data_IF_226074165844
#
_entry.id   IF_226074165844
#
_cell.length_a   1.000
_cell.length_b   1.000
_cell.length_c   1.000
_cell.angle_alpha   90.00
_cell.angle_beta   90.00
_cell.angle_gamma   90.00
#
_symmetry.space_group_name_H-M   'P 1'
#
loop_
_entity.id
_entity.type
_entity.pdbx_description
1 polymer ?
#
# COMPACT_ATOMS: atom_id res chain seq x y z
N UNK A 1 36.10 40.31 1.34
CA UNK A 1 35.70 39.92 0.18
C UNK A 1 34.88 38.57 1.15
N UNK A 2 33.76 38.22 1.25
CA UNK A 2 33.75 37.09 2.35
C UNK A 2 33.12 35.89 1.11
N UNK A 3 33.39 34.86 0.80
CA UNK A 3 33.51 33.41 0.42
C UNK A 3 31.91 33.23 0.53
N UNK A 4 31.32 32.99 -1.07
CA UNK A 4 30.03 32.07 -1.10
C UNK A 4 29.64 31.06 -0.22
N UNK A 5 28.84 31.73 0.48
CA UNK A 5 28.40 30.11 1.66
C UNK A 5 27.80 29.04 0.60
N UNK A 6 28.15 28.05 0.35
CA UNK A 6 28.08 26.91 -0.85
C UNK A 6 26.54 26.81 -0.35
N UNK A 7 25.41 26.73 -1.36
CA UNK A 7 24.35 26.47 -1.28
C UNK A 7 24.18 24.69 -0.29
N UNK A 8 23.47 24.52 0.56
CA UNK A 8 23.19 23.60 0.93
C UNK A 8 22.85 22.37 -0.32
N UNK A 9 23.56 21.35 -0.30
CA UNK A 9 23.42 19.70 -1.31
C UNK A 9 21.39 19.69 -0.82
N UNK A 10 20.75 19.70 -1.62
CA UNK A 10 19.06 18.98 -1.66
C UNK A 10 19.35 17.97 -0.52
N UNK A 11 20.40 17.21 -0.29
CA UNK A 11 20.14 16.04 0.66
C UNK A 11 19.88 16.80 2.22
N UNK A 12 20.79 17.70 2.61
CA UNK A 12 21.07 18.35 3.69
C UNK A 12 19.65 18.67 3.93
N UNK A 13 18.88 19.65 3.45
CA UNK A 13 17.86 20.59 3.49
C UNK A 13 16.62 19.67 3.81
N UNK A 14 16.84 18.80 3.10
CA UNK A 14 15.66 17.14 3.23
C UNK A 14 15.82 16.55 4.65
N UNK A 15 17.01 16.11 5.00
CA UNK A 15 17.20 15.90 6.38
C UNK A 15 16.68 16.57 7.21
N UNK A 16 17.36 17.64 7.08
CA UNK A 16 16.90 18.86 8.42
C UNK A 16 15.58 18.76 8.24
N UNK A 17 14.48 18.88 7.38
CA UNK A 17 13.26 19.02 7.36
C UNK A 17 12.46 17.76 8.17
N UNK A 18 12.95 16.51 7.27
CA UNK A 18 12.98 15.19 8.14
C UNK A 18 12.93 15.57 9.63
N UNK A 19 14.05 15.92 10.03
CA UNK A 19 14.51 15.71 11.57
C UNK A 19 13.75 17.13 12.01
N UNK A 20 13.10 17.77 12.02
CA UNK A 20 12.54 18.84 12.04
C UNK A 20 10.98 18.36 12.22
N UNK A 21 10.74 17.61 11.43
CA UNK A 21 9.13 17.12 11.77
C UNK A 21 9.13 15.74 12.50
N UNK A 22 10.10 15.00 12.86
CA UNK A 22 10.68 14.00 13.65
C UNK A 22 10.01 14.45 15.02
N UNK A 23 10.97 15.37 15.50
CA UNK A 23 11.20 16.31 16.29
C UNK A 23 9.92 16.85 17.07
N UNK A 24 9.09 17.98 15.87
CA UNK A 24 8.28 18.55 16.32
C UNK A 24 6.94 17.86 16.00
N UNK A 25 6.97 16.39 15.53
CA UNK A 25 5.71 16.01 15.68
C UNK A 25 4.39 15.99 16.12
N UNK A 26 4.55 15.94 17.55
CA UNK A 26 3.61 16.29 18.70
C UNK A 26 2.65 18.01 17.99
N UNK A 27 3.87 18.64 17.45
CA UNK A 27 3.22 19.94 17.26
C UNK A 27 2.28 19.74 15.98
N UNK A 28 2.79 18.96 15.74
CA UNK A 28 1.64 19.05 13.84
C UNK A 28 2.09 20.51 13.26
N UNK A 29 3.68 20.59 12.87
CA UNK A 29 4.34 21.65 12.50
C UNK A 29 3.48 21.61 11.27
N UNK A 30 3.27 23.43 10.75
CA UNK A 30 2.47 23.78 9.52
C UNK A 30 3.43 23.66 8.14
N UNK A 31 3.20 23.38 7.36
CA UNK A 31 4.44 24.11 5.93
C UNK A 31 5.13 24.58 6.18
N UNK A 32 4.41 25.85 6.26
CA UNK A 32 5.10 26.95 6.58
C UNK A 32 5.84 26.78 7.64
N UNK A 33 5.60 26.63 9.03
CA UNK A 33 6.89 26.76 10.05
C UNK A 33 8.02 25.38 9.32
N UNK A 34 7.83 24.71 8.35
CA UNK A 34 8.64 23.63 8.23
C UNK A 34 9.61 24.32 7.36
N UNK A 35 9.16 25.47 6.45
CA UNK A 35 10.08 26.11 5.13
C UNK A 35 10.55 27.25 5.52
N UNK A 36 10.03 28.12 7.07
CA UNK A 36 10.65 29.02 7.22
C UNK A 36 12.22 28.64 8.32
N UNK A 37 11.96 26.82 8.84
CA UNK A 37 13.24 26.08 9.65
C UNK A 37 14.13 26.16 8.22
N UNK A 38 13.85 25.87 7.40
CA UNK A 38 15.09 25.16 5.96
C UNK A 38 15.45 26.15 5.71
N UNK A 39 14.84 27.76 5.60
CA UNK A 39 15.10 28.54 4.96
C UNK A 39 14.39 29.06 3.11
N UNK A 40 13.75 27.85 2.99
CA UNK A 40 12.59 28.00 1.81
C UNK A 40 11.93 28.23 1.58
N UNK A 41 10.82 28.72 0.45
CA UNK A 41 9.36 28.96 0.27
C UNK A 41 8.78 27.98 0.81
N UNK A 42 7.15 28.20 0.86
CA UNK A 42 6.29 26.67 1.49
C UNK A 42 6.52 25.58 -0.34
N UNK A 43 6.48 26.65 -1.64
CA UNK A 43 6.25 25.64 -2.64
C UNK A 43 7.59 24.99 -2.94
N UNK A 44 8.58 26.03 -2.97
CA UNK A 44 9.81 25.16 -3.38
C UNK A 44 10.60 24.29 -2.24
N UNK A 45 10.01 24.31 -0.66
CA UNK A 45 10.23 23.16 -0.16
C UNK A 45 8.96 22.01 -0.21
N UNK A 46 7.97 22.25 -1.05
CA UNK A 46 6.83 21.53 -1.19
C UNK A 46 7.21 20.13 -2.48
N UNK A 47 7.91 21.06 -3.72
CA UNK A 47 8.46 20.83 -4.62
C UNK A 47 10.02 19.69 -4.27
N UNK A 48 10.54 20.46 -3.69
CA UNK A 48 12.14 19.34 -3.50
C UNK A 48 12.14 17.98 -2.86
N UNK A 49 10.82 18.59 -1.64
CA UNK A 49 10.50 17.56 -0.33
C UNK A 49 9.97 16.19 -1.56
N UNK A 50 9.03 16.48 -2.45
CA UNK A 50 8.39 15.35 -3.12
C UNK A 50 9.12 15.05 -3.80
N UNK A 51 9.72 15.40 -4.44
CA UNK A 51 10.90 15.02 -5.68
C UNK A 51 12.07 13.94 -4.78
N UNK A 52 12.31 14.32 -3.45
CA UNK A 52 13.19 13.64 -3.03
C UNK A 52 12.78 12.69 -1.93
N UNK A 53 11.68 12.85 -0.91
CA UNK A 53 10.87 11.78 -0.38
C UNK A 53 9.77 11.35 -1.16
N UNK A 54 9.23 11.92 -2.02
CA UNK A 54 8.52 11.52 -3.00
C UNK A 54 7.05 10.83 -2.34
N UNK A 55 6.31 12.00 -1.79
CA UNK A 55 5.34 11.95 -0.46
C UNK A 55 6.04 13.68 -0.25
N UNK A 56 4.39 14.40 0.30
CA UNK A 56 4.82 15.46 0.47
C UNK A 56 4.77 15.73 1.58
N UNK A 57 5.60 16.79 2.90
CA UNK A 57 5.71 16.82 4.20
C UNK A 57 4.48 16.53 4.69
N UNK A 58 3.63 16.97 4.14
CA UNK A 58 2.06 16.37 5.18
C UNK A 58 1.79 15.29 5.51
N UNK A 59 2.25 14.48 4.24
CA UNK A 59 2.06 13.00 4.46
C UNK A 59 2.73 12.18 5.26
N UNK A 60 4.35 12.70 4.64
CA UNK A 60 5.63 12.65 6.07
C UNK A 60 5.12 12.31 7.17
N UNK A 61 4.83 13.60 7.60
CA UNK A 61 4.34 14.06 8.81
C UNK A 61 3.36 13.22 9.92
N UNK A 62 2.17 12.99 8.54
CA UNK A 62 0.81 11.57 9.03
C UNK A 62 1.61 10.72 8.97
N UNK A 63 2.75 10.27 8.00
CA UNK A 63 2.77 8.88 8.35
C UNK A 63 3.76 8.71 9.59
N UNK A 64 4.58 9.42 9.96
CA UNK A 64 5.07 9.96 11.33
C UNK A 64 4.45 9.83 13.22
N UNK A 65 3.07 10.11 12.53
CA UNK A 65 2.18 10.46 13.49
C UNK A 65 1.10 9.01 14.03
N UNK A 66 0.87 8.67 12.42
CA UNK A 66 0.38 7.43 12.25
C UNK A 66 1.49 5.99 13.22
N UNK A 67 2.49 6.21 12.56
CA UNK A 67 3.74 5.19 13.31
C UNK A 67 3.70 5.18 14.23
N UNK A 68 3.41 6.60 15.15
CA UNK A 68 3.78 6.70 16.79
C UNK A 68 2.38 6.07 17.81
N UNK A 69 0.94 6.74 17.57
CA UNK A 69 0.16 6.16 17.42
C UNK A 69 -0.50 4.56 17.11
N UNK A 70 0.11 4.29 16.55
CA UNK A 70 0.07 2.51 16.25
C UNK A 70 0.73 2.15 17.18
N UNK A 71 2.11 2.47 17.84
CA UNK A 71 2.82 1.97 19.30
C UNK A 71 2.00 2.16 20.18
N UNK A 72 1.77 3.66 20.43
CA UNK A 72 0.72 3.74 21.88
C UNK A 72 -0.67 2.91 21.76
N UNK A 73 -1.01 3.25 20.79
CA UNK A 73 -2.75 2.42 20.92
C UNK A 73 -2.28 0.85 21.71
N UNK A 74 -1.22 0.18 21.12
CA UNK A 74 -1.10 -1.40 22.15
C UNK A 74 -1.02 -0.89 23.95
N UNK A 75 -1.05 -0.11 23.97
CA UNK A 75 -0.49 0.23 25.82
C UNK A 75 -1.25 1.23 26.20
N UNK A 76 -2.12 2.24 25.27
CA UNK A 76 -3.12 3.49 25.63
C UNK A 76 -4.58 3.51 25.26
N UNK A 77 -5.53 4.30 25.90
CA UNK A 77 -6.87 4.11 25.65
C UNK A 77 -6.78 5.27 24.26
N UNK A 78 -7.61 5.22 23.40
CA UNK A 78 -7.47 6.07 22.35
C UNK A 78 -7.39 7.51 21.95
N UNK A 79 -8.31 8.37 23.53
CA UNK A 79 -8.14 9.30 23.41
C UNK A 79 -6.55 10.01 23.69
N UNK A 80 -5.99 9.31 24.50
CA UNK A 80 -4.62 9.37 25.19
C UNK A 80 -3.61 9.02 23.98
N UNK A 81 -3.88 8.08 23.32
CA UNK A 81 -2.84 7.67 22.10
C UNK A 81 -3.20 9.20 21.38
N UNK A 82 -4.32 9.64 20.90
CA UNK A 82 -4.09 10.70 19.98
C UNK A 82 -3.89 11.87 20.67
N UNK A 83 -4.00 12.85 22.01
CA UNK A 83 -3.20 13.57 22.28
C UNK A 83 -1.39 13.33 22.48
N UNK A 84 -1.79 12.31 22.78
CA UNK A 84 0.02 12.28 22.79
C UNK A 84 0.97 11.89 21.50
N UNK A 85 0.07 11.57 20.26
CA UNK A 85 0.69 12.00 19.27
C UNK A 85 0.83 13.35 18.35
N UNK A 86 -0.21 14.22 18.98
CA UNK A 86 -0.32 15.91 19.10
C UNK A 86 -1.84 15.93 18.18
N UNK A 87 -2.62 14.43 17.99
CA UNK A 87 -4.13 14.76 17.22
C UNK A 87 -4.59 15.93 18.49
N UNK A 88 -5.39 16.50 17.62
CA UNK A 88 -6.43 17.44 18.42
C UNK A 88 -7.56 16.25 19.10
N UNK A 89 -7.88 15.00 18.69
CA UNK A 89 -9.05 14.29 19.40
C UNK A 89 -9.10 12.68 18.91
N UNK A 90 -9.61 12.37 19.06
CA UNK A 90 -10.14 11.17 18.98
C UNK A 90 -10.07 10.37 17.42
N UNK A 91 -10.81 11.68 16.59
CA UNK A 91 -11.99 11.92 15.15
C UNK A 91 -10.16 11.81 14.07
N UNK A 92 -9.81 12.33 14.81
CA UNK A 92 -8.16 12.37 13.73
C UNK A 92 -7.58 11.68 13.95
N UNK A 93 -7.67 10.84 14.96
CA UNK A 93 -6.82 9.29 15.24
C UNK A 93 -7.91 8.08 14.32
N UNK A 94 -9.20 8.28 14.44
CA UNK A 94 -10.24 7.38 12.98
C UNK A 94 -9.64 7.68 11.91
N UNK A 95 -9.59 8.78 11.31
CA UNK A 95 -9.68 8.94 9.65
C UNK A 95 -8.16 8.52 9.47
N UNK A 96 -7.07 8.60 10.38
CA UNK A 96 -5.69 8.47 10.02
C UNK A 96 -5.33 6.74 9.94
N UNK A 97 -6.24 5.93 11.52
CA UNK A 97 -5.89 4.78 11.50
C UNK A 97 -6.84 3.61 9.89
N UNK A 98 -8.05 4.55 9.56
CA UNK A 98 -8.79 4.00 8.27
C UNK A 98 -8.03 4.23 7.16
N UNK A 99 -6.93 5.30 6.97
CA UNK A 99 -6.49 5.69 5.56
C UNK A 99 -5.94 4.51 5.92
N UNK A 100 -4.78 4.04 6.86
CA UNK A 100 -3.41 3.73 6.99
C UNK A 100 -3.90 1.90 7.42
N UNK A 101 -4.73 2.04 8.22
CA UNK A 101 -4.73 0.11 8.98
C UNK A 101 -5.73 -0.03 8.28
N UNK A 102 -7.09 0.49 7.66
CA UNK A 102 -8.29 -0.02 7.19
C UNK A 102 -9.69 -0.71 9.00
N UNK A 103 -8.78 -0.17 9.83
CA UNK A 103 -9.42 -0.60 10.92
C UNK A 103 -9.29 1.38 11.81
N UNK A 104 -10.78 1.20 12.25
CA UNK A 104 -10.32 2.41 13.87
C UNK A 104 -9.34 1.96 14.63
N UNK A 105 -9.06 3.20 15.48
CA UNK A 105 -8.33 2.88 16.43
C UNK A 105 -8.65 1.60 17.31
N UNK A 106 -9.73 1.87 17.86
CA UNK A 106 -10.47 0.20 18.76
C UNK A 106 -10.28 -0.78 18.06
N UNK A 107 -10.88 -1.10 17.19
CA UNK A 107 -10.15 -2.29 16.10
C UNK A 107 -8.64 -2.26 16.41
N UNK A 108 -8.22 -1.78 16.24
CA UNK A 108 -6.64 -2.19 16.10
C UNK A 108 -6.05 -2.28 17.44
N UNK A 109 -6.39 -1.68 18.60
CA UNK A 109 -5.84 -1.70 19.81
C UNK A 109 -6.36 -2.76 20.43
N UNK A 110 -7.81 -3.50 19.99
CA UNK A 110 -8.24 -4.77 20.27
C UNK A 110 -7.54 -5.96 19.61
N UNK A 111 -7.20 -5.76 18.44
CA UNK A 111 -6.52 -6.92 17.59
C UNK A 111 -7.62 -7.04 16.72
N UNK A 112 -8.24 -6.41 16.17
CA UNK A 112 -9.59 -6.52 15.09
C UNK A 112 -10.49 -7.05 15.53
N UNK A 113 -10.77 -6.62 17.26
CA UNK A 113 -11.96 -7.00 18.00
C UNK A 113 -12.92 -6.19 17.12
N UNK A 114 -14.30 -6.77 17.19
CA UNK A 114 -15.55 -5.98 15.82
C UNK A 114 -15.30 -6.14 14.55
N UNK A 115 -14.62 -6.67 14.24
CA UNK A 115 -14.16 -6.42 12.97
C UNK A 115 -14.75 -7.78 12.73
N UNK A 116 -15.24 -8.47 11.34
CA UNK A 116 -16.02 -9.16 10.46
C UNK A 116 -15.28 -9.45 9.18
N UNK A 117 -14.61 -10.53 9.23
CA UNK A 117 -13.55 -10.82 8.09
C UNK A 117 -14.23 -12.23 7.72
N UNK A 118 -14.97 -12.22 6.27
CA UNK A 118 -15.30 -13.23 5.76
C UNK A 118 -14.05 -14.11 4.90
N UNK A 119 -13.67 -15.13 4.52
CA UNK A 119 -12.97 -15.45 3.98
C UNK A 119 -12.87 -16.83 3.02
N UNK A 120 -12.88 -17.31 2.36
CA UNK A 120 -12.50 -18.80 1.55
C UNK A 120 -12.02 -19.13 0.53
N UNK A 121 -12.24 -20.04 -0.72
CA UNK A 121 -11.47 -20.31 -1.28
C UNK A 121 -11.93 -20.19 -2.62
N UNK A 122 -11.75 -19.32 -3.77
CA UNK A 122 -12.29 -18.98 -5.06
C UNK A 122 -11.02 -19.79 -6.60
N UNK A 123 -12.02 -20.36 -7.09
CA UNK A 123 -11.36 -20.95 -8.54
C UNK A 123 -11.16 -19.56 -9.44
N UNK A 124 -9.95 -19.74 -9.77
CA UNK A 124 -9.22 -18.39 -10.50
C UNK A 124 -8.97 -19.03 -12.33
N UNK A 125 -8.45 -18.44 -12.91
CA UNK A 125 -8.30 -19.01 -14.03
C UNK A 125 -6.25 -19.06 -13.74
N UNK A 126 -5.90 -18.53 -12.86
CA UNK A 126 -4.15 -18.91 -12.52
C UNK A 126 -4.19 -20.21 -10.75
N UNK A 127 -5.57 -20.48 -11.02
CA UNK A 127 -5.44 -21.52 -9.94
C UNK A 127 -6.58 -20.86 -8.63
N UNK A 128 -6.31 -22.05 -7.78
CA UNK A 128 -7.02 -21.37 -6.36
C UNK A 128 -6.12 -20.06 -5.67
N UNK A 129 -7.18 -19.27 -4.71
CA UNK A 129 -6.88 -18.24 -4.42
C UNK A 129 -7.76 -18.05 -2.81
N UNK A 130 -7.26 -17.82 -1.70
CA UNK A 130 -8.00 -17.30 -0.17
C UNK A 130 -8.40 -16.16 -0.64
N UNK A 131 -9.60 -15.70 -0.84
CA UNK A 131 -9.77 -14.32 -0.71
C UNK A 131 -10.57 -14.23 0.43
N UNK A 132 -10.38 -12.94 1.38
CA UNK A 132 -11.18 -12.38 2.55
C UNK A 132 -11.63 -10.92 2.17
N UNK A 133 -12.72 -11.02 2.82
CA UNK A 133 -13.60 -8.98 2.62
C UNK A 133 -14.10 -8.85 4.04
N UNK A 134 -14.29 -7.61 4.29
CA UNK A 134 -14.74 -6.99 5.05
C UNK A 134 -15.79 -6.15 4.80
N UNK A 135 -17.05 -5.91 5.43
CA UNK A 135 -17.69 -4.70 5.20
C UNK A 135 -17.00 -3.38 4.50
N UNK A 136 -16.16 -3.51 4.49
CA UNK A 136 -15.03 -2.42 4.04
C UNK A 136 -14.56 -2.27 2.87
N UNK A 137 -14.69 -3.79 2.02
CA UNK A 137 -13.61 -4.15 0.89
C UNK A 137 -13.01 -5.57 1.24
N UNK A 138 -12.58 -5.96 -0.45
CA UNK A 138 -11.47 -6.86 -0.21
C UNK A 138 -10.27 -6.66 -0.02
N UNK A 139 -9.71 -7.46 1.51
CA UNK A 139 -8.67 -6.97 2.48
C UNK A 139 -7.47 -8.48 2.12
N UNK A 140 -7.93 -9.31 1.42
CA UNK A 140 -6.44 -10.07 0.73
C UNK A 140 -7.37 -10.90 -0.48
N UNK A 141 -6.44 -11.40 -1.17
CA UNK A 141 -6.13 -12.05 -2.32
C UNK A 141 -5.44 -12.95 -2.67
N UNK A 142 -4.71 -14.23 -2.58
CA UNK A 142 -3.47 -14.54 -2.67
C UNK A 142 -3.44 -16.23 -3.12
N UNK A 143 -3.05 -16.21 -3.91
CA UNK A 143 -2.70 -17.60 -4.60
C UNK A 143 -1.83 -18.87 -3.82
N UNK A 144 -2.79 -20.15 -3.97
CA UNK A 144 -2.33 -21.48 -3.39
C UNK A 144 -2.14 -22.39 -4.23
N UNK A 145 -0.78 -23.50 -3.88
CA UNK A 145 -0.97 -24.63 -4.87
C UNK A 145 -1.41 -25.97 -3.80
N UNK A 146 -1.22 -26.00 -2.66
CA UNK A 146 -1.24 -27.36 -1.58
C UNK A 146 -2.09 -26.59 -0.17
N UNK A 147 -2.39 -27.75 0.38
CA UNK A 147 -3.22 -27.54 1.52
C UNK A 147 -2.28 -26.89 2.10
N UNK A 148 -0.65 -27.09 2.72
CA UNK A 148 -0.07 -26.41 3.43
C UNK A 148 0.15 -25.15 2.76
N UNK A 149 -0.05 -24.45 1.94
CA UNK A 149 0.01 -22.89 1.59
C UNK A 149 -0.97 -22.33 2.18
N UNK A 150 -2.36 -22.91 2.07
CA UNK A 150 -3.88 -22.22 2.28
C UNK A 150 -3.72 -22.01 3.79
N UNK A 151 -3.13 -23.35 4.53
CA UNK A 151 -3.29 -23.25 6.15
C UNK A 151 -2.34 -22.26 6.29
N UNK A 152 -1.00 -21.90 5.62
CA UNK A 152 0.08 -20.66 5.88
C UNK A 152 -0.68 -19.17 6.07
N UNK A 153 -1.57 -19.25 4.75
CA UNK A 153 -2.64 -18.25 4.59
C UNK A 153 -3.50 -17.75 5.55
N UNK A 154 -4.11 -18.78 5.61
CA UNK A 154 -4.94 -18.34 6.92
C UNK A 154 -4.66 -18.38 8.30
N UNK A 155 -3.55 -18.42 7.90
CA UNK A 155 -2.54 -18.40 9.78
C UNK A 155 -1.77 -16.81 9.66
N UNK A 156 -1.82 -16.62 8.58
CA UNK A 156 -1.42 -15.10 8.44
C UNK A 156 -2.73 -14.15 8.39
N UNK A 157 -3.78 -14.44 7.95
CA UNK A 157 -4.94 -14.10 7.94
C UNK A 157 -5.49 -14.17 9.55
N UNK A 158 -4.77 -14.56 10.48
CA UNK A 158 -5.32 -14.82 12.06
C UNK A 158 -4.45 -13.69 12.73
N UNK A 159 -3.03 -14.04 12.35
CA UNK A 159 -1.87 -13.24 12.72
C UNK A 159 -2.05 -11.59 12.42
N UNK A 160 -2.78 -11.34 11.18
CA UNK A 160 -3.04 -9.72 10.94
C UNK A 160 -4.01 -8.81 11.55
N UNK A 161 -5.10 -9.85 11.87
CA UNK A 161 -6.41 -9.62 12.78
C UNK A 161 -6.45 -11.01 13.59
N UNK A 162 -6.17 -10.66 15.12
CA UNK A 162 -5.69 -12.10 15.82
C UNK A 162 -6.96 -12.45 17.00
N UNK A 163 -7.84 -10.99 17.12
CA UNK A 163 -9.43 -10.61 17.47
C UNK A 163 -9.90 -10.43 16.37
N UNK A 164 -10.20 -10.69 15.14
CA UNK A 164 -11.59 -10.80 14.54
C UNK A 164 -11.97 -11.56 14.37
N UNK A 165 -13.31 -11.78 14.36
CA UNK A 165 -14.00 -12.79 13.78
C UNK A 165 -14.03 -13.35 12.61
N UNK A 166 -12.98 -14.29 12.12
CA UNK A 166 -13.07 -14.88 11.16
C UNK A 166 -14.02 -16.11 10.36
N UNK A 167 -14.83 -16.03 9.37
CA UNK A 167 -15.73 -16.91 9.36
C UNK A 167 -15.66 -17.58 7.97
N UNK A 168 -15.16 -18.29 7.33
CA UNK A 168 -15.09 -19.43 5.94
C UNK A 168 -16.53 -19.30 5.41
N UNK A 169 -16.77 -18.97 4.46
CA UNK A 169 -17.72 -18.98 3.68
C UNK A 169 -17.80 -18.58 2.19
N UNK A 170 -17.40 -20.13 1.82
CA UNK A 170 -17.13 -20.40 0.35
C UNK A 170 -18.05 -19.81 -0.72
N UNK A 171 -18.88 -20.12 -0.33
CA UNK A 171 -20.47 -19.71 -1.08
C UNK A 171 -20.54 -18.43 -1.54
N UNK A 172 -20.33 -17.69 -0.24
CA UNK A 172 -20.43 -16.07 -0.41
C UNK A 172 -19.68 -15.80 -1.37
N UNK A 173 -18.26 -16.12 -1.37
CA UNK A 173 -17.55 -15.62 -1.82
C UNK A 173 -17.15 -15.90 -3.45
N UNK A 174 -18.20 -17.16 -4.08
CA UNK A 174 -18.14 -17.94 -4.99
C UNK A 174 -18.31 -16.83 -6.08
N UNK A 175 -18.97 -15.60 -6.40
CA UNK A 175 -19.01 -14.95 -7.43
C UNK A 175 -18.34 -14.21 -7.41
N UNK A 176 -16.90 -14.22 -6.51
CA UNK A 176 -15.81 -12.73 -6.35
C UNK A 176 -15.47 -13.16 -7.89
N UNK A 177 -14.56 -14.62 -8.04
CA UNK A 177 -13.95 -14.52 -8.76
C UNK A 177 -14.33 -14.02 -10.47
N UNK A 178 -15.75 -14.58 -10.72
CA UNK A 178 -16.40 -13.71 -11.96
C UNK A 178 -15.70 -11.89 -12.25
N UNK A 179 -16.25 -11.89 -11.17
CA UNK A 179 -16.34 -9.82 -10.78
C UNK A 179 -14.57 -9.55 -11.23
N UNK A 180 -13.85 -10.22 -10.30
CA UNK A 180 -12.15 -10.09 -10.43
C UNK A 180 -11.77 -10.40 -11.81
N UNK A 181 -12.48 -11.63 -12.61
CA UNK A 181 -11.88 -11.88 -14.16
C UNK A 181 -13.11 -12.32 -14.70
N UNK A 182 -13.55 -11.06 -15.37
CA UNK A 182 -14.53 -10.98 -15.89
C UNK A 182 -14.47 -11.72 -17.18
N UNK A 183 -15.48 -12.56 -18.38
CA UNK A 183 -15.70 -12.60 -19.30
C UNK A 183 -15.34 -11.15 -20.21
N UNK A 184 -14.75 -11.74 -21.44
CA UNK A 184 -14.33 -10.43 -22.13
C UNK A 184 -15.60 -9.71 -22.71
N UNK A 185 -15.78 -8.31 -22.23
CA UNK A 185 -16.67 -7.60 -23.19
C UNK A 185 -17.82 -7.41 -22.02
N UNK A 186 -17.44 -8.34 -20.47
CA UNK A 186 -18.46 -8.01 -19.30
C UNK A 186 -18.54 -6.28 -18.72
N UNK A 187 -19.02 -6.16 -18.25
CA UNK A 187 -18.57 -5.01 -17.50
C UNK A 187 -18.72 -5.19 -16.21
N UNK A 188 -17.21 -4.79 -15.70
CA UNK A 188 -16.90 -4.81 -14.41
C UNK A 188 -17.68 -3.77 -13.31
N UNK A 189 -17.99 -4.41 -12.25
CA UNK A 189 -18.52 -3.65 -11.08
C UNK A 189 -17.56 -3.32 -10.26
N UNK A 190 -17.40 -2.14 -10.09
CA UNK A 190 -16.67 -1.78 -8.89
C UNK A 190 -16.15 -3.07 -7.91
N UNK A 191 -14.80 -2.81 -7.80
CA UNK A 191 -14.56 -3.65 -6.55
C UNK A 191 -14.27 -2.62 -5.59
N UNK A 192 -14.68 -2.70 -4.09
CA UNK A 192 -14.09 -2.04 -3.20
C UNK A 192 -12.31 -2.84 -2.79
N UNK A 193 -11.56 -2.44 -2.32
CA UNK A 193 -10.16 -3.16 -1.69
C UNK A 193 -10.14 -2.38 -0.52
N UNK A 194 -9.46 -2.92 0.66
CA UNK A 194 -9.11 -2.32 1.63
C UNK A 194 -7.56 -2.63 1.45
N UNK A 195 -6.83 -1.74 1.76
CA UNK A 195 -5.24 -1.25 0.77
C UNK A 195 -4.69 -1.30 2.78
N UNK A 196 -4.60 -1.70 3.09
CA UNK A 196 -3.26 -1.05 4.71
C UNK A 196 -2.13 -1.42 4.56
N UNK A 197 -1.66 -0.43 4.21
CA UNK A 197 0.21 0.09 4.46
C UNK A 197 0.21 1.35 4.46
N UNK A 198 1.50 1.44 4.49
CA UNK A 198 2.37 2.80 4.96
C UNK A 198 2.46 3.91 3.66
N UNK A 199 2.27 5.55 3.43
CA UNK A 199 2.14 6.28 1.85
C UNK A 199 3.23 5.29 1.33
N UNK A 200 3.96 5.08 1.34
CA UNK A 200 5.09 4.73 0.62
C UNK A 200 4.33 3.40 -0.16
N UNK A 201 3.90 2.74 0.40
CA UNK A 201 3.09 1.20 0.36
C UNK A 201 2.14 1.60 -0.76
N UNK A 202 1.12 2.96 -0.05
CA UNK A 202 0.47 3.00 -0.92
C UNK A 202 0.22 3.95 -2.26
N UNK A 203 1.32 4.58 -2.46
CA UNK A 203 1.77 5.32 -3.52
C UNK A 203 2.42 4.05 -4.51
N UNK A 204 3.24 3.19 -4.04
CA UNK A 204 3.98 1.89 -5.12
C UNK A 204 2.44 1.56 -5.65
N UNK A 205 1.69 1.14 -4.80
CA UNK A 205 0.30 0.06 -5.30
C UNK A 205 -0.49 1.25 -6.29
N UNK A 206 -0.41 2.32 -6.09
CA UNK A 206 -1.39 3.48 -6.77
C UNK A 206 -0.71 3.23 -8.29
N UNK A 207 0.93 3.68 -8.28
CA UNK A 207 1.68 3.31 -9.63
C UNK A 207 1.91 1.88 -10.56
N UNK A 208 1.39 1.00 -9.70
CA UNK A 208 1.07 -0.26 -10.09
C UNK A 208 -0.27 -0.28 -10.87
N UNK A 209 -1.53 -0.01 -10.08
CA UNK A 209 -2.45 0.14 -10.55
C UNK A 209 -2.45 1.06 -11.74
N UNK A 210 -1.55 2.09 -12.62
CA UNK A 210 -1.70 2.81 -13.38
C UNK A 210 -0.73 1.99 -14.57
N UNK A 211 -0.75 1.34 -14.49
CA UNK A 211 0.32 0.36 -15.53
C UNK A 211 -1.34 -0.63 -16.54
N UNK A 212 -1.02 -0.40 -17.62
CA UNK A 212 -2.36 -0.84 -18.40
C UNK A 212 -1.84 -2.50 -18.33
N UNK A 213 -3.47 -2.96 -18.69
CA UNK A 213 -2.97 -4.68 -18.64
C UNK A 213 -2.52 -4.90 -20.15
N UNK A 214 -1.58 -6.02 -19.98
CA UNK A 214 -0.81 -6.71 -21.02
C UNK A 214 1.06 -5.96 -21.26
N UNK A 215 1.16 -4.98 -20.12
CA UNK A 215 2.08 -4.19 -20.29
C UNK A 215 3.32 -4.40 -19.07
N UNK A 216 4.03 -4.32 -19.20
CA UNK A 216 5.03 -4.60 -18.17
C UNK A 216 6.27 -3.41 -18.25
N UNK A 217 6.81 -3.19 -17.06
CA UNK A 217 7.16 -1.86 -16.33
C UNK A 217 8.90 -2.82 -15.74
N UNK A 218 10.02 -2.53 -15.13
CA UNK A 218 10.87 -2.82 -14.66
C UNK A 218 10.96 -2.15 -12.75
N UNK A 219 11.13 -2.44 -11.80
CA UNK A 219 11.39 -2.30 -10.54
C UNK A 219 12.12 -0.87 -10.90
N UNK A 220 12.63 -0.47 -11.44
CA UNK A 220 13.43 0.94 -12.10
C UNK A 220 12.38 1.97 -12.36
N UNK A 221 11.69 1.17 -13.84
CA UNK A 221 10.09 2.00 -14.01
C UNK A 221 9.75 2.74 -13.40
N UNK A 222 9.26 1.82 -12.46
CA UNK A 222 8.46 2.09 -11.18
C UNK A 222 8.99 3.30 -10.55
N UNK A 223 10.54 2.56 -10.23
CA UNK A 223 11.00 3.72 -9.11
C UNK A 223 11.13 5.44 -9.44
N UNK A 224 11.85 5.47 -10.84
CA UNK A 224 11.73 6.48 -11.60
C UNK A 224 10.39 7.25 -12.20
N UNK A 225 9.12 6.28 -12.19
CA UNK A 225 7.79 7.12 -12.31
C UNK A 225 7.28 7.89 -11.26
N UNK A 226 8.31 7.07 -10.11
CA UNK A 226 7.76 7.62 -8.53
C UNK A 226 8.48 8.76 -8.35
N UNK A 227 9.08 9.42 -9.47
CA UNK A 227 10.38 11.03 -8.90
C UNK A 227 11.52 9.96 -7.83
N UNK A 228 11.64 8.77 -7.80
CA UNK A 228 12.86 8.17 -7.27
C UNK A 228 13.63 6.77 -7.40
N UNK A 229 14.57 6.99 -8.55
CA UNK A 229 14.92 5.99 -9.22
C UNK A 229 16.02 5.28 -8.27
N UNK A 230 16.76 6.51 -7.37
CA UNK A 230 17.36 5.54 -6.45
C UNK A 230 16.58 4.69 -5.77
N UNK A 231 15.18 4.30 -5.54
CA UNK A 231 14.24 3.59 -4.50
C UNK A 231 14.37 2.04 -4.65
N UNK A 232 14.51 1.82 -5.99
CA UNK A 232 14.06 0.48 -6.83
C UNK A 232 14.48 -0.64 -5.51
N UNK A 233 14.81 -0.90 -4.39
CA UNK A 233 14.67 -1.87 -3.09
C UNK A 233 13.17 -1.70 -2.49
N UNK A 234 13.32 -0.34 -2.39
CA UNK A 234 12.32 0.16 -1.34
C UNK A 234 10.85 -0.01 -2.10
N UNK A 235 11.19 0.37 -3.26
CA UNK A 235 9.57 0.05 -4.53
C UNK A 235 9.83 -1.85 -4.59
N UNK A 236 10.73 -2.30 -4.62
CA UNK A 236 10.59 -4.15 -4.86
C UNK A 236 9.86 -4.31 -3.25
N UNK A 237 10.46 -4.22 -2.00
CA UNK A 237 9.95 -4.08 -0.74
C UNK A 237 8.41 -3.90 -0.81
N UNK A 238 7.71 -2.47 -1.13
CA UNK A 238 6.79 -2.36 -1.40
C UNK A 238 5.62 -3.42 -1.82
N UNK A 239 6.11 -3.86 -3.43
CA UNK A 239 5.45 -4.53 -4.05
C UNK A 239 4.94 -6.00 -3.51
N UNK A 240 6.41 -6.47 -2.55
CA UNK A 240 6.11 -7.73 -2.42
C UNK A 240 5.63 -7.99 -1.48
N UNK A 241 5.38 -7.03 -0.35
CA UNK A 241 4.14 -7.04 0.85
C UNK A 241 2.15 -6.56 0.05
N UNK A 242 2.28 -6.70 -0.92
CA UNK A 242 0.96 -6.51 -1.64
C UNK A 242 0.07 -7.99 -1.27
N UNK A 243 -1.42 -7.86 -0.92
CA UNK A 243 -1.72 -9.26 -0.19
C UNK A 243 -3.31 -8.99 -1.60
N UNK A 244 -3.23 -8.21 -1.94
CA UNK A 244 -4.20 -8.17 -3.19
C UNK A 244 -3.28 -8.87 -4.41
N UNK A 245 -3.00 -9.85 -4.77
CA UNK A 245 -2.85 -10.54 -5.88
C UNK A 245 -4.01 -10.47 -6.68
N UNK A 246 -2.97 -9.69 -8.17
CA UNK A 246 -3.75 -9.66 -9.68
C UNK A 246 -4.49 -8.85 -9.47
N UNK A 247 -5.48 -8.18 -8.26
CA UNK A 247 -5.84 -6.54 -8.55
C UNK A 247 -4.93 -5.38 -8.05
N UNK A 248 -4.03 -5.61 -7.41
CA UNK A 248 -2.82 -5.17 -7.44
C UNK A 248 -1.94 -5.59 -7.94
N UNK A 249 -1.62 -5.07 -9.46
CA UNK A 249 -0.93 -5.91 -10.43
C UNK A 249 1.00 -5.84 -10.65
N UNK A 250 1.07 -6.37 -9.37
CA UNK A 250 2.54 -6.71 -8.95
C UNK A 250 3.36 -7.52 -10.11
N UNK A 251 2.24 -8.36 -10.66
CA UNK A 251 2.80 -9.38 -12.09
C UNK A 251 3.48 -8.68 -12.86
N UNK A 252 2.53 -7.22 -13.23
CA UNK A 252 3.69 -6.39 -14.33
C UNK A 252 5.09 -5.79 -14.16
N UNK A 253 5.54 -6.27 -13.10
CA UNK A 253 6.56 -5.56 -12.84
C UNK A 253 7.79 -6.75 -12.73
N UNK A 254 8.58 -6.53 -13.48
CA UNK A 254 9.99 -7.80 -13.40
C UNK A 254 11.16 -6.56 -12.90
N UNK A 255 12.30 -7.65 -13.40
CA UNK A 255 13.77 -7.20 -13.35
C UNK A 255 13.97 -6.93 -14.34
N UNK A 256 14.42 -5.57 -14.51
CA UNK A 256 15.24 -5.01 -16.09
C UNK A 256 16.27 -6.16 -16.78
N UNK A 257 16.70 -7.37 -16.12
CA UNK A 257 17.50 -8.40 -16.56
C UNK A 257 16.19 -9.48 -17.27
N UNK A 258 15.22 -8.85 -17.46
CA UNK A 258 13.71 -9.95 -17.99
C UNK A 258 13.41 -11.44 -16.83
N UNK A 259 14.00 -11.10 -16.06
CA UNK A 259 13.96 -12.12 -14.54
C UNK A 259 12.45 -12.32 -13.81
N UNK A 260 11.97 -13.23 -13.95
CA UNK A 260 10.15 -13.37 -13.03
C UNK A 260 10.26 -14.32 -11.90
N UNK A 261 12.10 -14.81 -11.31
CA UNK A 261 11.95 -15.80 -9.94
C UNK A 261 11.57 -15.61 -9.17
N UNK A 262 10.94 -13.85 -8.47
CA UNK A 262 11.02 -13.82 -7.35
C UNK A 262 9.24 -12.95 -7.14
N UNK A 263 8.65 -13.73 -7.68
CA UNK A 263 6.80 -13.60 -7.01
C UNK A 263 6.45 -14.09 -6.36
N UNK A 264 5.70 -13.43 -5.19
CA UNK A 264 5.39 -14.64 -3.70
C UNK A 264 4.48 -15.67 -4.11
N UNK A 265 3.71 -15.45 -5.16
CA UNK A 265 3.08 -16.96 -5.60
C UNK A 265 3.29 -17.36 -6.98
N UNK A 266 4.80 -18.02 -7.30
CA UNK A 266 5.23 -18.53 -7.85
C UNK A 266 5.30 -17.67 -9.50
N UNK A 267 6.85 -18.27 -10.11
CA UNK A 267 7.05 -17.22 -11.18
C UNK A 267 6.37 -17.75 -12.29
N UNK A 268 6.16 -19.04 -12.59
CA UNK A 268 4.87 -19.52 -13.37
C UNK A 268 3.76 -18.62 -13.39
N UNK A 269 2.97 -18.46 -12.23
CA UNK A 269 2.00 -18.26 -11.89
C UNK A 269 1.86 -16.32 -12.79
N UNK A 270 2.94 -16.00 -12.15
CA UNK A 270 3.39 -14.52 -12.78
C UNK A 270 3.19 -14.11 -14.40
N UNK A 271 4.26 -15.14 -15.12
CA UNK A 271 3.79 -15.47 -16.59
C UNK A 271 2.71 -16.11 -17.14
N UNK A 272 1.96 -16.64 -16.50
CA UNK A 272 0.61 -17.08 -17.13
C UNK A 272 -0.39 -15.61 -17.04
N UNK A 273 -0.12 -14.86 -15.91
CA UNK A 273 -0.99 -13.49 -15.87
C UNK A 273 -0.61 -12.92 -17.05
N UNK A 274 0.74 -12.50 -17.27
CA UNK A 274 1.53 -11.57 -18.23
C UNK A 274 1.10 -11.81 -19.79
N UNK A 275 0.70 -13.30 -20.02
CA UNK A 275 0.35 -13.83 -20.99
C UNK A 275 -1.13 -13.97 -21.20
N UNK A 276 -1.83 -14.19 -20.46
CA UNK A 276 -3.06 -14.14 -20.07
C UNK A 276 -3.75 -12.55 -20.79
N UNK A 277 -3.01 -11.66 -19.92
CA UNK A 277 -3.37 -10.12 -19.71
C UNK A 277 -3.07 -9.90 -21.92
N UNK A 278 -1.92 -10.20 -21.57
CA UNK A 278 -1.54 -9.88 -23.07
C UNK A 278 -2.66 -10.34 -24.16
N UNK A 279 -2.26 -11.67 -24.36
CA UNK A 279 -3.96 -12.28 -24.89
C UNK A 279 -5.11 -11.20 -25.01
N UNK A 280 -5.30 -11.03 -23.93
CA UNK A 280 -6.84 -10.14 -24.12
C UNK A 280 -6.94 -8.89 -24.49
N UNK A 281 -5.29 -8.10 -24.18
CA UNK A 281 -5.11 -6.80 -24.80
C UNK A 281 -5.33 -7.19 -26.61
N UNK A 282 -4.79 -7.80 -26.87
CA UNK A 282 -4.38 -8.14 -28.71
C UNK A 282 -5.58 -8.25 -28.85
N UNK A 283 -6.56 -9.14 -28.71
CA UNK A 283 -7.97 -9.20 -28.78
C UNK A 283 -8.74 -8.03 -29.06
N UNK A 284 -8.79 -6.89 -27.67
CA UNK A 284 -9.56 -6.19 -27.37
C UNK A 284 -9.20 -4.93 -28.32
N UNK A 285 -7.78 -4.80 -29.31
CA UNK A 285 -7.50 -4.18 -30.16
C UNK A 285 -7.15 -4.37 -32.03
N UNK A 286 -8.02 -5.59 -31.83
CA UNK A 286 -7.82 -6.29 -33.35
C UNK A 286 -9.36 -5.54 -33.64
N UNK A 287 -9.21 -4.74 -34.75
CA UNK A 287 -10.46 -4.03 -35.79
C UNK A 287 -11.05 -5.40 -35.91
N UNK A 288 -12.57 -5.57 -36.18
CA UNK A 288 -13.51 -6.23 -36.78
C UNK A 288 -13.20 -6.44 -38.20
#
# INVERSE_FOLDING_TARGET
MTAPVPEPRPYTLIAEAIRYLDTHRREQPTLAALARHVGLSEFHLQRLFTAWAGVSPKQFLHYLTWENARARLREAPVLDAALAVGLSGPGRLHDLMLQWEGMTPGEFRQGGAGLAIRYGVIATPFGEALAAETARGLCKLAFFDTEAEFAALEAELASDWPSALRRRDDARLAGLAARIFPEQGARQAPLKLLLAGSPFQQRVWAALLAIPPGEIRSYQDVAAGLGRPDATRAVASAIARNDLGYLIPCHRVIRATGDFNRYRWGAERKQAMIAWEAARAAQAGAPD
#
